data_IF_055394746097
#
_entry.id   IF_055394746097
#
_cell.length_a   1.000
_cell.length_b   1.000
_cell.length_c   1.000
_cell.angle_alpha   90.00
_cell.angle_beta   90.00
_cell.angle_gamma   90.00
#
_symmetry.space_group_name_H-M   'P 1'
#
loop_
_entity.id
_entity.type
_entity.pdbx_description
1 polymer ?
#
# COMPACT_ATOMS: atom_id res chain seq x y z
N UNK A 1 -7.98 9.73 -5.59
CA UNK A 1 -9.49 9.51 -5.38
C UNK A 1 -9.54 8.54 -4.50
N UNK A 2 -10.04 8.61 -3.73
CA UNK A 2 -10.27 8.21 -2.36
C UNK A 2 -11.51 6.76 -2.55
N UNK A 3 -11.47 5.80 -2.75
CA UNK A 3 -12.12 4.18 -3.22
C UNK A 3 -12.87 3.64 -1.78
N UNK A 4 -14.11 3.72 -1.63
CA UNK A 4 -14.76 3.41 -0.11
C UNK A 4 -15.51 2.35 -0.52
N UNK A 5 -14.99 1.14 -0.42
CA UNK A 5 -16.20 -0.35 -0.62
C UNK A 5 -16.12 -1.08 0.50
N UNK A 6 -17.29 -1.49 1.46
CA UNK A 6 -16.98 -2.16 2.92
C UNK A 6 -16.31 -2.22 3.32
N UNK A 7 -16.35 -0.42 4.24
CA UNK A 7 -15.35 -0.46 4.92
C UNK A 7 -13.93 -0.19 4.89
N UNK A 8 -13.91 -0.50 3.81
CA UNK A 8 -11.95 -0.35 3.25
C UNK A 8 -12.06 1.11 2.55
N UNK A 9 -11.45 1.79 2.49
CA UNK A 9 -10.51 3.18 2.10
C UNK A 9 -9.27 2.83 1.67
N UNK A 10 -9.26 2.75 -0.31
CA UNK A 10 -8.46 2.26 -1.01
C UNK A 10 -7.72 3.82 -1.68
N UNK A 11 -6.71 4.04 -1.44
CA UNK A 11 -6.30 5.60 -2.59
C UNK A 11 -5.25 4.93 -3.05
N UNK A 12 -4.96 4.93 -4.49
CA UNK A 12 -4.05 3.56 -5.14
C UNK A 12 -2.54 4.71 -5.60
N UNK A 13 -2.58 6.47 -5.70
CA UNK A 13 -1.49 7.30 -5.69
C UNK A 13 -0.62 7.60 -4.64
N UNK A 14 -1.00 6.72 -3.29
CA UNK A 14 -0.37 6.69 -1.85
C UNK A 14 0.53 5.41 -2.40
N UNK A 15 0.57 4.38 -3.46
CA UNK A 15 1.16 3.58 -3.41
C UNK A 15 2.51 4.15 -4.10
N UNK A 16 3.63 3.82 -3.18
CA UNK A 16 5.51 3.92 -3.36
C UNK A 16 5.85 3.14 -3.82
N UNK A 17 6.08 1.80 -4.18
CA UNK A 17 6.35 0.26 -4.72
C UNK A 17 5.64 -0.71 -4.21
N UNK A 18 5.49 -1.41 -5.20
CA UNK A 18 5.31 -2.99 -5.35
C UNK A 18 6.70 -3.78 -5.42
N UNK A 19 6.95 -4.90 -4.71
CA UNK A 19 7.98 -5.75 -4.20
C UNK A 19 7.80 -7.19 -3.99
N UNK A 20 8.51 -7.71 -5.28
CA UNK A 20 8.21 -9.36 -4.60
C UNK A 20 9.80 -9.74 -4.07
N UNK A 21 9.27 -10.58 -2.93
CA UNK A 21 10.85 -11.21 -2.40
C UNK A 21 10.38 -13.16 -2.64
N UNK A 22 10.94 -13.06 -3.39
CA UNK A 22 11.26 -14.67 -3.34
C UNK A 22 11.90 -15.13 -2.18
N UNK A 23 11.57 -16.78 -1.99
CA UNK A 23 12.09 -17.69 -0.64
C UNK A 23 12.14 -19.03 -1.75
N UNK A 24 12.47 -19.95 -1.00
CA UNK A 24 12.69 -21.06 -1.98
C UNK A 24 11.48 -21.89 -2.30
N UNK A 25 10.54 -22.16 -1.54
CA UNK A 25 8.92 -22.22 -1.58
C UNK A 25 7.72 -21.45 -1.98
N UNK A 26 7.99 -20.22 -2.30
CA UNK A 26 7.31 -19.08 -2.45
C UNK A 26 7.31 -17.69 -1.89
N UNK A 27 6.75 -17.00 -2.10
CA UNK A 27 7.68 -15.43 -1.35
C UNK A 27 6.51 -14.41 -0.70
N UNK A 28 7.22 -13.27 -0.55
CA UNK A 28 6.00 -12.42 -0.09
C UNK A 28 5.99 -10.99 -1.30
N UNK A 29 4.87 -10.74 -1.27
CA UNK A 29 3.98 -9.44 -2.41
C UNK A 29 4.31 -8.01 -1.43
N UNK A 30 4.95 -7.25 -1.33
CA UNK A 30 4.75 -6.27 -0.53
C UNK A 30 4.38 -5.05 -1.44
N UNK A 31 3.32 -4.55 -0.58
CA UNK A 31 3.37 -3.11 -1.28
C UNK A 31 3.64 -1.77 -0.30
N UNK A 32 4.15 -1.05 -0.32
CA UNK A 32 4.84 0.22 -0.02
C UNK A 32 3.80 1.62 -0.24
N UNK A 33 3.21 1.54 0.88
CA UNK A 33 2.81 3.22 0.61
C UNK A 33 3.45 4.39 1.22
N UNK A 34 3.44 5.66 0.37
CA UNK A 34 3.28 6.64 1.29
C UNK A 34 2.49 6.88 2.63
N UNK A 35 3.25 8.14 3.23
CA UNK A 35 2.69 7.93 4.40
C UNK A 35 1.85 9.31 4.19
N UNK A 36 0.24 9.09 4.44
CA UNK A 36 -0.37 10.37 5.25
C UNK A 36 0.36 11.39 5.96
N UNK A 37 0.43 12.48 5.62
CA UNK A 37 1.11 13.69 6.92
C UNK A 37 -0.49 14.31 7.03
N UNK A 38 -1.20 14.50 8.07
CA UNK A 38 -2.50 15.02 8.80
C UNK A 38 -1.75 15.88 9.76
N UNK A 39 -2.27 17.36 9.24
CA UNK A 39 -2.27 17.71 10.45
C UNK A 39 -3.26 17.96 11.31
N UNK A 40 -3.44 17.68 12.15
CA UNK A 40 -4.63 17.78 13.51
C UNK A 40 -3.95 18.51 15.23
N UNK A 41 -5.36 18.94 15.27
CA UNK A 41 -5.35 20.25 16.39
C UNK A 41 -5.24 18.58 17.63
N UNK A 42 -4.53 19.18 18.70
CA UNK A 42 -4.52 18.44 20.09
C UNK A 42 -5.31 19.01 20.87
N UNK A 43 -6.64 18.20 21.32
CA UNK A 43 -7.36 18.94 21.86
C UNK A 43 -7.39 19.40 23.27
N UNK A 44 -5.92 19.08 23.83
CA UNK A 44 -5.37 19.37 25.47
C UNK A 44 -4.91 21.10 25.37
N UNK A 45 -4.22 21.18 24.04
CA UNK A 45 -3.46 22.26 23.48
C UNK A 45 -3.71 23.66 22.70
N UNK A 46 -4.69 22.96 22.14
CA UNK A 46 -5.36 23.65 20.75
C UNK A 46 -4.07 24.06 19.96
N UNK A 47 -3.11 23.05 20.05
CA UNK A 47 -1.80 23.12 18.63
C UNK A 47 -2.12 22.59 17.74
N UNK A 48 -1.49 22.84 16.25
CA UNK A 48 -1.73 22.06 15.20
C UNK A 48 -0.37 21.04 14.84
N UNK A 49 -0.43 19.78 15.25
CA UNK A 49 0.57 19.73 15.22
C UNK A 49 0.50 17.67 14.09
N UNK A 50 1.73 17.79 13.02
CA UNK A 50 1.95 16.91 11.90
C UNK A 50 1.87 15.34 13.10
N UNK A 51 0.65 14.60 12.45
CA UNK A 51 0.77 13.25 12.65
C UNK A 51 0.83 12.36 11.54
N UNK A 52 1.90 11.09 11.70
CA UNK A 52 1.30 10.50 10.43
C UNK A 52 1.26 8.99 10.73
N UNK A 53 0.95 8.03 10.16
CA UNK A 53 0.73 6.92 10.85
C UNK A 53 2.17 6.21 10.40
N UNK A 54 2.70 4.98 11.17
CA UNK A 54 3.95 4.09 10.76
C UNK A 54 3.78 3.98 9.36
N UNK A 55 4.96 4.31 8.60
CA UNK A 55 4.97 3.42 7.37
C UNK A 55 4.96 2.00 7.32
N UNK A 56 4.27 1.04 7.04
CA UNK A 56 4.57 -0.55 7.50
C UNK A 56 3.47 -0.94 5.90
N UNK A 57 4.58 -1.83 5.45
CA UNK A 57 4.22 -2.14 4.49
C UNK A 57 2.96 -3.31 4.16
N UNK A 58 2.36 -3.83 3.39
CA UNK A 58 1.37 -4.57 3.46
C UNK A 58 1.74 -5.71 2.53
N UNK A 59 1.97 -7.13 3.60
CA UNK A 59 2.96 -8.06 2.68
C UNK A 59 1.31 -9.46 2.90
N UNK A 60 1.48 -9.68 1.67
CA UNK A 60 0.91 -11.22 1.37
C UNK A 60 1.62 -12.21 0.56
N UNK A 61 1.86 -13.57 1.68
CA UNK A 61 2.53 -14.76 1.62
C UNK A 61 1.80 -15.41 0.20
N UNK A 62 2.64 -15.74 -0.29
CA UNK A 62 1.93 -17.41 -1.35
C UNK A 62 3.10 -18.34 -0.99
N UNK A 63 2.73 -19.47 -1.38
CA UNK A 63 2.95 -20.74 -1.57
C UNK A 63 3.32 -21.52 -2.37
N UNK A 64 3.53 -20.56 -3.72
CA UNK A 64 3.85 -21.43 -5.16
C UNK A 64 4.48 -20.00 -5.82
N UNK A 65 5.57 -19.97 -6.47
CA UNK A 65 6.22 -18.96 -6.87
C UNK A 65 5.47 -18.38 -8.20
N UNK A 66 4.74 -18.84 -8.79
CA UNK A 66 4.07 -19.28 -9.83
C UNK A 66 2.94 -18.06 -9.57
N UNK A 67 2.56 -18.62 -8.78
CA UNK A 67 1.40 -17.85 -8.44
C UNK A 67 1.80 -16.24 -8.00
N UNK A 68 2.86 -16.21 -7.07
CA UNK A 68 3.35 -14.70 -7.11
C UNK A 68 4.24 -14.19 -7.64
N UNK A 69 4.71 -14.66 -8.69
CA UNK A 69 5.06 -14.20 -10.21
C UNK A 69 3.79 -13.13 -10.99
N UNK A 70 2.50 -13.85 -10.98
CA UNK A 70 1.25 -14.03 -11.70
C UNK A 70 0.67 -12.98 -11.25
N UNK A 71 1.03 -12.43 -9.28
CA UNK A 71 0.21 -11.58 -9.11
C UNK A 71 1.16 -10.72 -9.18
N UNK A 72 2.26 -10.84 -8.80
CA UNK A 72 3.32 -9.49 -8.87
C UNK A 72 2.84 -8.59 -10.34
N UNK A 73 2.76 -9.24 -11.13
CA UNK A 73 2.58 -8.72 -13.07
C UNK A 73 1.34 -7.74 -12.93
N UNK A 74 -0.02 -8.75 -12.25
CA UNK A 74 -1.19 -8.54 -12.29
C UNK A 74 -0.96 -6.86 -11.35
N UNK A 75 -0.91 -6.86 -10.54
CA UNK A 75 -0.81 -5.87 -9.57
C UNK A 75 0.02 -4.48 -10.36
N UNK A 76 1.05 -5.02 -10.88
CA UNK A 76 1.62 -4.00 -11.45
C UNK A 76 1.13 -3.19 -12.79
N UNK A 77 0.20 -4.35 -13.04
CA UNK A 77 -0.86 -3.64 -14.83
C UNK A 77 -1.65 -2.69 -14.42
N UNK A 78 -2.73 -3.40 -12.71
CA UNK A 78 -3.35 -2.13 -12.33
C UNK A 78 -2.84 -0.61 -12.08
N UNK A 79 -1.58 -1.16 -11.36
CA UNK A 79 -0.79 0.40 -10.43
C UNK A 79 -1.12 1.11 -11.82
N UNK A 80 -0.09 0.47 -13.10
CA UNK A 80 0.66 1.68 -14.89
C UNK A 80 -1.45 1.95 -15.00
N UNK A 81 -2.32 1.05 -14.71
CA UNK A 81 -3.46 1.34 -15.73
C UNK A 81 -4.47 3.16 -14.44
N UNK A 82 -4.29 2.85 -13.43
CA UNK A 82 -4.44 3.88 -12.51
C UNK A 82 -3.79 5.12 -12.22
N UNK A 83 -2.25 4.78 -12.51
CA UNK A 83 -1.37 6.15 -12.59
C UNK A 83 -1.80 6.80 -14.11
N UNK A 84 -1.83 6.12 -15.47
CA UNK A 84 -1.59 6.77 -16.35
C UNK A 84 -3.00 7.41 -16.80
N UNK A 85 -4.27 6.25 -16.18
CA UNK A 85 -5.21 7.32 -16.37
C UNK A 85 -6.21 8.23 -15.40
#
# INVERSE_FOLDING_TARGET
MIHQHNGIAIHLYDLKGIRMEPQEDGGHLIFEFNNAIILMEELESGRWVERSYRNEPVLQYYEDMVDLDANFKTWVEVWNDFVVN
#
